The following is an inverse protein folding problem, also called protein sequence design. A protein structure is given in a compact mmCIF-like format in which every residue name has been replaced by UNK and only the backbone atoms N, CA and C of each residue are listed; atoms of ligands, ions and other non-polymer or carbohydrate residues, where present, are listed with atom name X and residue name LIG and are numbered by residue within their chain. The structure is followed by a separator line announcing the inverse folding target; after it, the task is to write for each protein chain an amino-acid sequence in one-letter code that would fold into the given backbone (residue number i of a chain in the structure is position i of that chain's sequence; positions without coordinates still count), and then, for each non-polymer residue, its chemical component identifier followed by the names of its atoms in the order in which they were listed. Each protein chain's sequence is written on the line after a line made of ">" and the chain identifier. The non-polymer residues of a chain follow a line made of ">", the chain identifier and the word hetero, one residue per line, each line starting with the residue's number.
data_IF_322604323635
#
_entry.id   IF_322604323635
#
_cell.length_a   1.000
_cell.length_b   1.000
_cell.length_c   1.000
_cell.angle_alpha   90.00
_cell.angle_beta   90.00
_cell.angle_gamma   90.00
#
_symmetry.space_group_name_H-M   'P 1'
#
loop_
_entity.id
_entity.type
_entity.pdbx_description
1 polymer ?
#
# COMPACT_ATOMS: atom_id res chain seq x y z
N UNK A 1 30.65 2.08 -10.56
CA UNK A 1 29.41 2.68 -10.23
C UNK A 1 28.70 1.44 -9.52
N UNK A 2 28.31 1.48 -7.99
CA UNK A 2 27.98 0.66 -7.29
C UNK A 2 26.31 0.96 -7.15
N UNK A 3 25.07 0.03 -7.72
CA UNK A 3 24.09 0.02 -7.71
C UNK A 3 23.71 -0.26 -6.12
N UNK A 4 22.84 0.43 -5.59
CA UNK A 4 22.84 0.10 -4.23
C UNK A 4 21.32 0.00 -4.45
N UNK A 5 20.44 -1.52 -3.97
CA UNK A 5 19.79 -1.82 -4.43
C UNK A 5 18.87 -1.58 -2.96
N UNK A 6 18.36 -0.74 -3.54
CA UNK A 6 17.36 -0.06 -2.13
C UNK A 6 16.07 -1.04 -1.81
N UNK A 7 16.35 -2.36 -1.23
CA UNK A 7 14.69 -3.12 -1.27
C UNK A 7 14.08 -2.24 0.05
N UNK A 8 14.58 -1.72 0.66
CA UNK A 8 13.90 -1.06 1.69
C UNK A 8 14.00 -0.02 2.78
N UNK A 9 13.44 0.96 2.98
CA UNK A 9 13.65 2.48 3.24
C UNK A 9 12.54 3.08 4.16
N UNK A 10 13.18 3.68 5.11
CA UNK A 10 12.30 4.35 6.63
C UNK A 10 12.64 5.49 6.88
N UNK A 11 11.91 6.48 7.03
CA UNK A 11 11.91 7.85 8.22
C UNK A 11 12.11 7.27 9.39
N UNK A 12 13.14 7.52 10.17
CA UNK A 12 12.90 7.20 11.67
C UNK A 12 12.32 8.69 12.02
N UNK A 13 11.18 7.74 13.10
CA UNK A 13 9.86 8.70 13.86
C UNK A 13 9.95 8.88 14.92
N UNK A 14 10.11 9.99 15.62
CA UNK A 14 10.61 9.47 17.26
C UNK A 14 9.11 8.73 18.02
N UNK A 15 9.54 7.53 18.85
CA UNK A 15 8.73 7.09 19.56
C UNK A 15 8.01 8.06 20.64
N UNK A 16 6.96 8.22 20.43
CA UNK A 16 5.52 8.59 21.24
C UNK A 16 4.75 7.85 21.98
N UNK A 17 4.95 7.42 23.03
CA UNK A 17 3.91 6.03 23.66
C UNK A 17 2.60 6.72 23.91
N UNK A 18 1.82 6.56 23.58
CA UNK A 18 0.33 6.84 23.93
C UNK A 18 -0.05 8.10 23.19
N UNK A 19 0.49 8.26 21.95
CA UNK A 19 0.55 9.18 20.91
C UNK A 19 -1.20 9.42 20.52
N UNK A 20 -2.44 10.62 20.96
CA UNK A 20 -3.23 10.37 20.72
C UNK A 20 -3.96 9.90 19.20
N UNK A 21 -3.02 10.47 18.09
CA UNK A 21 -3.30 10.55 16.86
C UNK A 21 -2.15 10.27 16.00
N UNK A 22 -1.49 9.22 17.01
CA UNK A 22 -0.83 8.05 15.68
C UNK A 22 -1.13 6.91 15.81
N UNK A 23 -1.49 5.89 15.22
CA UNK A 23 -2.07 4.84 15.08
C UNK A 23 -1.31 4.07 14.42
N UNK A 24 -0.06 2.98 14.88
CA UNK A 24 0.31 2.56 13.63
C UNK A 24 -0.08 1.79 12.78
N UNK A 25 0.13 1.56 11.95
CA UNK A 25 -0.05 0.40 10.55
C UNK A 25 1.01 -0.08 9.91
N UNK A 26 0.74 -1.19 9.02
CA UNK A 26 1.36 -1.87 8.19
C UNK A 26 0.31 -2.44 7.03
N UNK A 27 1.26 -2.79 5.96
CA UNK A 27 0.32 -3.27 4.66
C UNK A 27 0.92 -3.38 3.11
N UNK A 28 -0.14 -4.20 2.69
CA UNK A 28 0.76 -4.41 1.18
C UNK A 28 0.34 -3.86 -0.03
N UNK A 29 1.07 -3.02 -0.32
CA UNK A 29 0.43 -1.92 -1.21
C UNK A 29 -0.03 -2.76 -2.32
N UNK A 30 0.88 -3.74 -3.32
CA UNK A 30 0.75 -4.16 -4.52
C UNK A 30 1.93 -4.91 -4.45
N UNK A 31 1.82 -6.07 -5.67
CA UNK A 31 2.33 -7.29 -5.91
C UNK A 31 3.81 -6.57 -7.01
N UNK A 32 4.38 -6.86 -7.10
CA UNK A 32 5.39 -6.29 -8.17
C UNK A 32 5.75 -7.56 -8.89
N UNK A 33 6.58 -7.36 -10.57
CA UNK A 33 6.11 -8.47 -11.22
C UNK A 33 4.81 -9.97 -11.33
N UNK A 34 3.80 -9.17 -10.85
CA UNK A 34 2.67 -10.21 -11.13
C UNK A 34 1.59 -9.23 -11.60
N UNK A 35 0.66 -9.49 -12.92
CA UNK A 35 -0.26 -8.85 -13.75
C UNK A 35 -1.54 -8.61 -12.38
N UNK A 36 -1.88 -7.10 -12.00
CA UNK A 36 -2.95 -7.16 -11.51
C UNK A 36 -4.44 -7.60 -11.75
N UNK A 37 -5.04 -7.89 -10.61
CA UNK A 37 -6.09 -8.96 -10.86
C UNK A 37 -7.40 -8.29 -12.26
N UNK A 38 -7.19 -6.62 -11.72
CA UNK A 38 -7.72 -5.60 -12.45
C UNK A 38 -7.10 -4.56 -13.02
N UNK A 39 -7.62 -3.72 -14.31
CA UNK A 39 -7.35 -2.72 -14.77
C UNK A 39 -7.42 -1.98 -13.51
N UNK A 40 -6.34 -0.94 -12.76
CA UNK A 40 -6.35 -0.16 -12.17
C UNK A 40 -7.26 1.24 -13.42
N UNK A 41 -7.32 2.16 -12.17
CA UNK A 41 -7.63 3.33 -12.79
C UNK A 41 -6.48 4.42 -13.23
N UNK A 42 -6.73 5.11 -15.04
CA UNK A 42 -6.13 5.49 -15.94
C UNK A 42 -5.03 4.41 -16.73
N UNK A 43 -5.38 3.41 -16.14
CA UNK A 43 -4.51 2.32 -17.43
C UNK A 43 -5.45 1.86 -18.59
N UNK A 44 -6.21 2.90 -19.00
CA UNK A 44 -7.36 2.42 -20.13
C UNK A 44 -7.93 1.03 -20.36
N UNK A 45 -8.64 0.37 -19.33
CA UNK A 45 -8.64 -1.21 -19.32
C UNK A 45 -7.55 -2.30 -19.10
N UNK A 46 -6.24 -1.45 -19.55
CA UNK A 46 -5.30 -2.74 -19.50
C UNK A 46 -4.91 -2.70 -18.10
N UNK A 47 -4.52 -4.10 -17.60
CA UNK A 47 -3.88 -4.75 -16.87
C UNK A 47 -2.45 -3.92 -16.72
N UNK A 48 -2.03 -4.11 -15.19
CA UNK A 48 -0.54 -3.74 -15.40
C UNK A 48 0.22 -4.75 -14.37
N UNK A 49 1.67 -4.56 -15.01
CA UNK A 49 2.79 -5.12 -13.97
C UNK A 49 3.61 -4.05 -14.31
N UNK A 50 3.73 -4.27 -12.03
CA UNK A 50 4.79 -2.91 -12.11
C UNK A 50 6.35 -4.09 -12.24
N UNK A 51 7.53 -3.27 -11.92
CA UNK A 51 8.46 -3.87 -12.47
C UNK A 51 9.47 -3.78 -11.10
N UNK A 52 10.03 -5.29 -10.54
CA UNK A 52 10.78 -5.24 -9.48
C UNK A 52 11.61 -3.66 -9.76
N UNK A 53 12.52 -3.54 -10.62
CA UNK A 53 13.62 -2.43 -10.69
C UNK A 53 12.71 -1.07 -10.71
N UNK A 54 11.64 -1.24 -11.60
CA UNK A 54 10.54 0.40 -11.09
C UNK A 54 10.53 0.87 -10.02
N UNK A 55 9.67 -0.78 -9.29
CA UNK A 55 9.28 -0.51 -8.12
C UNK A 55 10.45 0.06 -7.35
N UNK A 56 11.78 -0.63 -7.06
CA UNK A 56 13.22 -0.25 -6.04
C UNK A 56 13.28 1.38 -6.49
N UNK A 57 13.23 1.67 -8.13
CA UNK A 57 13.50 3.13 -8.14
C UNK A 57 12.75 3.96 -7.31
N UNK A 58 11.64 3.83 -7.14
CA UNK A 58 10.34 4.64 -6.77
C UNK A 58 9.75 4.69 -5.26
N UNK A 59 11.03 3.41 -4.80
CA UNK A 59 10.43 3.15 -3.24
C UNK A 59 10.68 5.05 -2.39
N UNK A 60 11.56 5.38 -2.95
CA UNK A 60 12.23 6.67 -2.42
C UNK A 60 10.71 8.00 -2.45
N UNK A 61 9.97 7.69 -3.25
CA UNK A 61 8.89 8.63 -3.67
C UNK A 61 7.85 8.37 -2.47
N UNK A 62 7.05 7.09 -2.17
CA UNK A 62 6.51 6.36 -1.22
C UNK A 62 6.59 7.17 0.37
N UNK A 63 7.84 7.49 0.47
CA UNK A 63 8.14 8.14 2.08
C UNK A 63 7.58 9.69 1.79
N UNK A 64 7.04 9.76 3.31
CA UNK A 64 6.09 10.83 3.49
C UNK A 64 5.19 11.14 2.74
N UNK A 65 4.76 10.49 1.84
CA UNK A 65 3.11 10.60 1.05
C UNK A 65 2.21 10.27 1.83
N UNK A 66 1.15 10.81 2.10
CA UNK A 66 -0.32 10.65 2.28
C UNK A 66 -1.05 8.96 2.03
N UNK A 67 -1.90 8.30 3.02
CA UNK A 67 -2.86 7.53 2.89
C UNK A 67 -3.85 7.92 2.62
N UNK A 68 -4.65 7.67 1.49
CA UNK A 68 -6.21 8.79 1.77
C UNK A 68 -7.20 7.15 1.69
N UNK A 69 -8.30 7.85 1.89
CA UNK A 69 -10.00 6.79 1.34
C UNK A 69 -10.90 7.43 1.02
N UNK A 70 -11.40 6.83 -0.02
CA UNK A 70 -13.17 7.53 0.47
C UNK A 70 -13.97 7.11 1.42
N UNK A 71 -15.44 7.54 1.60
CA UNK A 71 -15.91 7.22 2.28
C UNK A 71 -16.67 5.69 1.62
N UNK A 72 -17.05 5.50 0.81
CA UNK A 72 -17.74 4.74 0.40
C UNK A 72 -16.18 2.91 -0.19
N UNK A 73 -15.10 3.30 0.11
CA UNK A 73 -14.11 2.63 -0.27
C UNK A 73 -13.74 2.13 -1.24
N UNK A 74 -14.41 2.73 -2.51
CA UNK A 74 -14.34 2.51 -3.48
C UNK A 74 -13.32 2.82 -4.66
N UNK A 75 -12.20 3.87 -4.30
CA UNK A 75 -11.84 4.74 -5.00
C UNK A 75 -10.64 5.95 -3.89
N UNK A 76 -10.01 6.25 -4.91
CA UNK A 76 -8.84 7.67 -3.84
C UNK A 76 -9.52 8.35 -3.90
N UNK A 77 -9.62 9.19 -2.75
CA UNK A 77 -9.76 10.78 -2.58
C UNK A 77 -8.64 11.61 -2.00
N UNK A 78 -7.71 11.77 -2.95
CA UNK A 78 -6.38 12.77 -2.85
C UNK A 78 -6.45 13.70 -1.76
N UNK A 79 -7.52 14.05 -1.33
CA UNK A 79 -8.09 15.54 -0.08
C UNK A 79 -8.07 14.91 0.89
N UNK A 80 -8.92 13.39 1.25
CA UNK A 80 -8.75 13.19 2.26
C UNK A 80 -7.59 12.13 2.62
N UNK A 81 -6.40 12.94 3.15
CA UNK A 81 -5.57 12.54 3.90
C UNK A 81 -5.61 11.59 5.43
N UNK A 82 -5.39 10.56 5.57
CA UNK A 82 -5.95 10.00 6.77
C UNK A 82 -4.59 9.42 7.61
N UNK A 83 -3.68 9.64 7.31
CA UNK A 83 -1.89 8.92 7.47
C UNK A 83 -1.05 9.36 6.85
N UNK A 84 -0.09 9.01 7.26
CA UNK A 84 1.33 9.38 6.23
C UNK A 84 2.10 7.73 6.42
N UNK A 85 2.88 7.72 5.23
CA UNK A 85 3.77 6.30 4.80
C UNK A 85 5.37 6.61 5.30
N UNK A 86 5.49 6.06 6.15
CA UNK A 86 6.89 6.44 6.87
C UNK A 86 8.03 5.29 7.16
N UNK A 87 7.69 3.74 6.54
CA UNK A 87 8.35 2.69 5.69
C UNK A 87 7.75 2.24 4.32
N UNK A 88 8.56 1.78 3.75
CA UNK A 88 8.31 1.21 2.31
C UNK A 88 9.36 -0.18 2.28
N UNK A 89 8.91 -1.53 1.63
CA UNK A 89 10.12 -2.17 1.64
C UNK A 89 9.47 -3.47 0.41
N UNK A 90 10.17 -4.26 -0.02
CA UNK A 90 9.69 -4.94 -0.93
C UNK A 90 10.10 -5.84 -0.33
N UNK A 91 9.51 -7.26 0.05
CA UNK A 91 9.37 -8.53 0.46
C UNK A 91 8.94 -9.69 -0.28
N UNK A 92 10.04 -10.68 -1.32
CA UNK A 92 9.28 -11.31 -1.94
C UNK A 92 9.05 -10.75 -3.23
N UNK A 93 7.50 -10.89 -3.18
CA UNK A 93 6.65 -10.07 -4.46
C UNK A 93 5.55 -9.12 -4.01
N UNK A 94 5.94 -8.64 -2.62
CA UNK A 94 5.22 -7.59 -2.45
C UNK A 94 6.06 -6.31 -1.55
N UNK A 95 5.22 -5.50 -1.98
CA UNK A 95 5.94 -4.24 -1.89
C UNK A 95 4.92 -3.61 -0.31
N UNK A 96 5.32 -3.61 0.62
CA UNK A 96 4.33 -3.66 2.11
C UNK A 96 5.27 -2.10 2.43
N UNK A 97 4.24 -1.25 3.30
CA UNK A 97 4.00 -0.25 3.59
C UNK A 97 4.00 -0.41 5.73
N UNK A 98 4.61 0.65 5.82
CA UNK A 98 4.02 1.13 7.38
C UNK A 98 4.31 2.83 7.49
N UNK A 99 3.04 2.80 8.33
CA UNK A 99 3.40 4.26 8.84
C UNK A 99 1.88 4.66 10.01
N UNK A 100 1.76 5.77 9.98
CA UNK A 100 0.76 6.35 10.99
C UNK A 100 -0.68 6.84 10.49
N UNK A 101 -1.46 6.27 10.77
CA UNK A 101 -3.17 6.75 11.02
C UNK A 101 -3.45 8.04 12.08
N UNK A 102 -3.81 8.99 11.41
CA UNK A 102 -4.37 10.01 12.16
C UNK A 102 -5.75 9.34 13.09
N UNK A 103 -5.77 8.71 13.81
CA UNK A 103 -6.62 8.14 14.40
C UNK A 103 -7.66 9.35 15.23
N UNK A 104 -7.07 10.62 15.86
CA UNK A 104 -7.96 10.92 16.42
C UNK A 104 -8.93 11.60 15.59
N UNK A 105 -8.60 12.09 14.24
CA UNK A 105 -8.82 13.01 13.22
C UNK A 105 -9.95 12.01 12.34
N UNK A 106 -9.40 10.72 12.32
CA UNK A 106 -10.30 9.54 11.40
C UNK A 106 -10.64 8.49 12.05
N UNK A 107 -11.49 7.97 13.21
CA UNK A 107 -11.55 7.42 14.02
C UNK A 107 -12.35 6.35 13.75
N UNK A 108 -13.16 6.45 12.24
CA UNK A 108 -14.21 5.74 11.41
C UNK A 108 -13.27 4.56 10.88
N UNK A 109 -12.32 5.16 10.05
CA UNK A 109 -11.10 4.30 9.39
C UNK A 109 -10.17 2.80 10.42
N UNK A 110 -9.99 3.87 11.66
CA UNK A 110 -8.78 3.03 12.29
C UNK A 110 -10.14 1.94 12.95
N UNK A 111 -11.65 1.99 13.18
CA UNK A 111 -12.78 0.95 13.76
C UNK A 111 -12.78 0.26 12.47
N UNK A 112 -12.97 0.66 11.53
CA UNK A 112 -12.79 -0.17 9.52
C UNK A 112 -11.69 -1.52 10.00
N UNK A 113 -10.35 -0.81 9.98
CA UNK A 113 -9.46 -1.87 9.94
C UNK A 113 -9.06 -2.64 11.12
N UNK A 114 -9.89 -2.09 12.57
CA UNK A 114 -9.31 -2.54 13.54
C UNK A 114 -10.89 -4.09 13.75
N UNK A 115 -11.69 -3.93 13.19
CA UNK A 115 -13.07 -5.04 13.29
C UNK A 115 -11.85 -5.88 12.80
N UNK A 116 -11.25 -7.06 12.46
CA UNK A 116 -10.58 -7.49 11.65
C UNK A 116 -10.37 -8.78 13.15
N UNK A 117 -10.26 -10.12 12.97
CA UNK A 117 -9.82 -10.50 14.15
C UNK A 117 -8.72 -10.41 14.97
N UNK A 118 -8.94 -9.79 15.93
CA UNK A 118 -7.14 -9.73 16.65
C UNK A 118 -6.85 -11.08 16.98
N UNK A 119 -5.71 -11.36 16.69
CA UNK A 119 -4.44 -13.12 16.69
C UNK A 119 -3.90 -12.23 17.89
N UNK A 120 -4.27 -12.86 18.80
CA UNK A 120 -3.48 -12.81 20.56
C UNK A 120 -2.31 -12.93 19.83
N UNK A 121 -1.24 -12.04 20.01
CA UNK A 121 0.18 -12.05 20.07
C UNK A 121 1.00 -13.19 20.60
N UNK A 122 1.32 -14.26 19.82
CA UNK A 122 2.14 -16.07 20.88
C UNK A 122 1.41 -16.53 19.86
N UNK A 123 1.32 -16.67 18.75
CA UNK A 123 0.86 -17.57 17.90
C UNK A 123 1.63 -17.01 16.23
N UNK A 124 2.25 -17.49 15.97
CA UNK A 124 3.48 -17.74 14.83
C UNK A 124 2.36 -18.89 14.17
N UNK A 125 1.07 -18.37 13.55
CA UNK A 125 1.51 -19.01 12.47
C UNK A 125 1.93 -19.27 10.86
N UNK A 126 2.74 -20.64 11.00
CA UNK A 126 3.60 -21.07 9.72
C UNK A 126 2.45 -21.38 8.77
N UNK A 127 1.69 -20.75 8.18
CA UNK A 127 0.84 -20.84 7.03
C UNK A 127 0.09 -20.04 6.50
N UNK A 128 0.34 -19.01 5.22
CA UNK A 128 -0.19 -18.55 4.21
C UNK A 128 -1.58 -19.06 4.21
N UNK A 129 -2.17 -18.66 5.12
CA UNK A 129 -3.96 -18.10 4.98
C UNK A 129 -4.58 -17.00 6.40
N UNK A 130 -3.61 -15.60 5.77
CA UNK A 130 -3.84 -14.52 6.12
C UNK A 130 -5.14 -14.60 6.54
N UNK A 131 -5.68 -14.17 8.32
CA UNK A 131 -6.54 -13.32 9.03
C UNK A 131 -6.75 -11.88 8.48
N UNK A 132 -6.39 -11.65 7.35
CA UNK A 132 -6.19 -10.05 7.27
C UNK A 132 -7.97 -9.88 7.01
N UNK A 133 -8.67 -9.85 7.80
CA UNK A 133 -10.68 -10.24 7.70
C UNK A 133 -10.87 -8.83 7.76
N UNK A 134 -10.37 -7.79 7.88
CA UNK A 134 -11.13 -6.30 7.38
C UNK A 134 -11.72 -5.89 6.06
N UNK A 135 -11.54 -7.13 5.16
CA UNK A 135 -12.18 -6.93 3.62
C UNK A 135 -11.50 -5.53 3.34
N UNK A 136 -10.55 -4.79 4.01
CA UNK A 136 -9.93 -3.94 3.58
C UNK A 136 -8.59 -4.17 2.69
N UNK A 137 -7.82 -3.23 1.11
CA UNK A 137 -6.77 -3.46 0.58
C UNK A 137 -6.25 -2.11 0.45
N UNK A 138 -4.90 -2.02 -0.26
CA UNK A 138 -4.59 -0.82 -0.42
C UNK A 138 -4.61 -0.98 -2.15
N UNK A 139 -4.50 0.66 -2.39
CA UNK A 139 -3.89 0.70 -3.98
C UNK A 139 -2.77 1.74 -4.16
N UNK A 140 -2.00 2.20 -5.06
CA UNK A 140 -1.19 3.69 -5.20
C UNK A 140 -1.60 4.25 -6.23
N UNK A 141 -0.94 5.40 -5.53
CA UNK A 141 -1.06 6.31 -6.90
C UNK A 141 0.22 6.71 -7.33
N UNK A 142 0.08 7.14 -8.65
CA UNK A 142 1.57 6.88 -9.69
C UNK A 142 1.23 8.35 -10.49
N UNK A 143 2.52 9.05 -10.76
CA UNK A 143 2.92 9.98 -11.98
C UNK A 143 3.83 9.38 -12.97
N UNK A 144 4.20 10.19 -13.43
CA UNK A 144 4.89 9.79 -14.82
C UNK A 144 5.52 8.30 -15.19
N UNK A 145 4.55 7.46 -15.23
CA UNK A 145 4.15 6.22 -15.51
C UNK A 145 4.73 6.15 -17.03
N UNK A 146 6.16 5.04 -17.10
CA UNK A 146 6.23 4.81 -18.34
C UNK A 146 5.58 3.26 -18.73
N UNK A 147 5.72 2.90 -20.09
CA UNK A 147 5.00 1.28 -19.88
C UNK A 147 5.57 0.96 -21.25
N UNK A 148 6.12 0.38 -21.10
CA UNK A 148 7.15 -0.71 -22.14
C UNK A 148 6.78 -1.12 -23.51
N UNK A 149 5.26 -1.36 -23.77
CA UNK A 149 4.74 -1.15 -25.16
C UNK A 149 2.79 -1.18 -24.53
N UNK A 150 2.30 0.38 -25.12
CA UNK A 150 1.60 0.57 -25.05
C UNK A 150 0.25 -0.11 -26.04
N UNK A 151 0.86 -1.43 -26.55
CA UNK A 151 -0.43 -2.22 -27.25
C UNK A 151 -0.11 -3.50 -26.88
N UNK A 152 0.84 -4.05 -26.03
CA UNK A 152 0.76 -4.90 -25.03
C UNK A 152 -0.91 -5.14 -24.42
N UNK A 153 -1.46 -6.32 -24.47
CA UNK A 153 -2.48 -6.50 -23.56
C UNK A 153 -2.51 -6.44 -21.82
N UNK A 154 -1.24 -6.64 -21.51
CA UNK A 154 -1.33 -5.98 -19.98
C UNK A 154 0.27 -5.12 -20.27
N UNK A 155 -0.05 -4.19 -19.35
CA UNK A 155 0.94 -3.10 -19.51
C UNK A 155 2.10 -3.18 -18.59
N UNK A 156 3.11 -3.23 -18.97
CA UNK A 156 4.47 -3.59 -18.28
C UNK A 156 4.86 -2.13 -17.69
N UNK A 157 5.08 -1.37 -16.47
CA UNK A 157 5.26 -0.11 -16.50
C UNK A 157 6.82 -0.31 -15.82
N UNK A 158 7.54 0.25 -16.22
CA UNK A 158 9.15 0.33 -16.67
C UNK A 158 9.93 1.54 -15.30
N UNK A 159 9.02 2.61 -15.58
CA UNK A 159 9.29 3.96 -14.57
C UNK A 159 7.69 4.40 -13.40
N UNK A 160 7.74 4.88 -12.77
CA UNK A 160 6.82 4.93 -11.90
C UNK A 160 7.34 6.43 -10.91
N UNK A 161 6.40 7.17 -10.65
CA UNK A 161 6.65 8.13 -9.34
C UNK A 161 5.63 7.95 -8.39
N UNK A 162 5.54 7.48 -7.38
CA UNK A 162 4.48 7.29 -6.15
C UNK A 162 4.25 8.44 -5.68
N UNK A 163 2.71 8.77 -5.25
CA UNK A 163 2.34 10.17 -4.98
C UNK A 163 1.55 9.53 -3.91
N UNK A 164 1.05 8.55 -3.59
CA UNK A 164 0.53 8.21 -2.48
C UNK A 164 0.04 6.60 -2.60
N UNK A 165 -0.91 6.31 -1.42
CA UNK A 165 -1.61 5.42 -1.31
C UNK A 165 -3.42 5.25 -0.95
N UNK A 166 -4.18 4.66 -1.19
CA UNK A 166 -5.10 4.09 -0.88
C UNK A 166 -5.43 3.44 -0.04
N UNK A 167 -6.80 3.55 1.15
CA UNK A 167 -7.13 2.16 1.50
C UNK A 167 -8.69 1.82 0.88
N UNK A 168 -8.88 0.88 0.73
CA UNK A 168 -10.05 0.98 -0.32
C UNK A 168 -10.81 -0.66 -0.14
N UNK A 169 -12.01 -1.05 -0.65
CA UNK A 169 -12.27 -2.61 -0.19
C UNK A 169 -11.37 -3.59 -1.20
N UNK A 170 -10.98 -4.51 -0.58
CA UNK A 170 -10.01 -5.54 -1.55
C UNK A 170 -11.11 -5.72 -2.65
N UNK A 171 -11.85 -5.99 -2.95
CA UNK A 171 -13.01 -6.25 -4.70
C UNK A 171 -12.79 -4.72 -5.23
N UNK A 172 -12.16 -3.61 -4.54
CA UNK A 172 -12.40 -2.54 -5.18
C UNK A 172 -10.73 -2.65 -5.63
N UNK A 173 -9.68 -2.94 -5.41
CA UNK A 173 -8.05 -2.62 -5.56
C UNK A 173 -8.00 -3.68 -6.49
N UNK A 174 -6.60 -2.85 -7.24
CA UNK A 174 -6.27 -3.65 -8.51
C UNK A 174 -6.01 -5.00 -8.41
N UNK A 175 -4.90 -4.97 -7.38
CA UNK A 175 -4.58 -6.35 -6.71
C UNK A 175 -5.06 -6.63 -5.45
N UNK A 176 -6.30 -8.55 -5.64
CA UNK A 176 -6.67 -8.71 -4.43
C UNK A 176 -5.74 -9.42 -2.99
N UNK A 177 -4.56 -9.28 -3.66
CA UNK A 177 -4.09 -10.02 -2.16
C UNK A 177 -3.36 -8.29 -1.62
N UNK A 178 -3.66 -7.50 -1.45
CA UNK A 178 -3.51 -6.30 -0.81
C UNK A 178 -4.18 -6.65 0.69
N UNK A 179 -3.54 -5.41 1.75
CA UNK A 179 -4.52 -5.85 2.74
C UNK A 179 -3.91 -4.65 4.05
N UNK A 180 -4.46 -4.41 4.64
CA UNK A 180 -3.65 -3.06 5.50
C UNK A 180 -3.90 -3.71 6.83
N UNK A 181 -3.47 -3.77 8.76
CA UNK A 181 -3.63 -4.14 9.64
C UNK A 181 -3.41 -3.06 10.27
N UNK A 182 -3.57 -2.92 11.74
CA UNK A 182 -2.96 -1.99 12.90
C UNK A 182 -1.94 -2.86 13.38
N UNK A 183 -1.27 -2.51 13.65
CA UNK A 183 0.38 -2.76 14.72
C UNK A 183 -0.11 -2.84 16.37
N UNK A 184 -0.29 -2.88 17.08
CA UNK A 184 -1.24 -3.50 18.12
C UNK A 184 0.27 -3.73 19.35
#
# INVERSE_FOLDING_TARGET
>A
MTTIDLESMAIEMPVVTGHPNREPFRGVLTLIDVPSDRAPAGARGHRVILTRTAAEAALPSLLGMGLDYSPSLDRHDAQRKVGIITRAEIVGKALELGGYLFAKDFPEIVNKIGRGPRVPSGLEFRGRQSAHNSGLGMSYEIADASVADLRAKVWTLTHVTFTGAAILRRDKAAYRDTWIELVG
#
